data_IF_682317766886
#
_entry.id   IF_682317766886
#
_cell.length_a   1.000
_cell.length_b   1.000
_cell.length_c   1.000
_cell.angle_alpha   90.00
_cell.angle_beta   90.00
_cell.angle_gamma   90.00
#
_symmetry.space_group_name_H-M   'P 1'
#
loop_
_entity.id
_entity.type
_entity.pdbx_description
1 polymer ?
#
# COMPACT_ATOMS: atom_id res chain seq x y z
N UNK A 1 27.42 -16.58 -44.75
CA UNK A 1 27.65 -18.01 -44.31
C UNK A 1 27.37 -17.82 -43.04
N UNK A 2 27.32 -16.89 -42.22
CA UNK A 2 26.15 -17.04 -40.93
C UNK A 2 24.67 -17.08 -40.86
N UNK A 3 24.22 -16.40 -42.08
CA UNK A 3 22.91 -17.06 -42.64
C UNK A 3 22.29 -18.24 -42.63
N UNK A 4 22.92 -18.53 -43.39
CA UNK A 4 22.81 -20.28 -43.31
C UNK A 4 22.88 -21.45 -42.42
N UNK A 5 23.79 -20.89 -41.92
CA UNK A 5 23.79 -21.61 -40.08
C UNK A 5 22.25 -21.10 -39.30
N UNK A 6 21.66 -19.82 -39.47
CA UNK A 6 20.59 -20.12 -38.93
C UNK A 6 19.02 -20.30 -39.75
N UNK A 7 19.24 -20.76 -40.93
CA UNK A 7 18.09 -20.97 -41.47
C UNK A 7 18.37 -22.80 -41.10
N UNK A 8 19.35 -23.27 -41.28
CA UNK A 8 19.38 -24.80 -40.61
C UNK A 8 19.44 -24.73 -39.10
N UNK A 9 19.75 -23.82 -38.29
CA UNK A 9 18.98 -23.87 -36.75
C UNK A 9 17.85 -23.87 -36.52
N UNK A 10 16.67 -23.26 -37.00
CA UNK A 10 15.41 -23.10 -37.35
C UNK A 10 14.78 -24.33 -37.98
N UNK A 11 15.42 -24.93 -39.12
CA UNK A 11 14.71 -26.20 -39.69
C UNK A 11 15.03 -27.41 -38.63
N UNK A 12 16.48 -27.51 -37.80
CA UNK A 12 16.39 -28.53 -37.08
C UNK A 12 15.35 -28.04 -36.19
N UNK A 13 15.15 -27.39 -35.65
CA UNK A 13 14.39 -27.10 -34.63
C UNK A 13 13.04 -27.17 -34.94
N UNK A 14 12.43 -27.58 -35.84
CA UNK A 14 11.05 -27.17 -36.78
C UNK A 14 11.25 -29.21 -36.42
N UNK A 15 12.37 -30.28 -37.09
CA UNK A 15 11.71 -31.41 -37.46
C UNK A 15 11.93 -31.86 -36.30
N UNK A 16 12.41 -31.60 -35.17
CA UNK A 16 12.43 -31.84 -33.96
C UNK A 16 11.01 -31.76 -32.96
N UNK A 17 9.98 -31.19 -33.75
CA UNK A 17 8.66 -31.40 -33.45
C UNK A 17 8.29 -31.94 -32.31
N UNK A 18 7.21 -30.74 -31.41
CA UNK A 18 6.86 -30.05 -30.35
C UNK A 18 7.90 -31.91 -29.09
N UNK A 19 9.09 -31.25 -28.83
CA UNK A 19 9.77 -31.85 -27.51
C UNK A 19 8.92 -31.17 -26.11
N UNK A 20 7.95 -31.75 -25.94
CA UNK A 20 7.14 -30.97 -24.76
C UNK A 20 7.90 -30.58 -23.97
N UNK A 21 7.94 -29.37 -23.80
CA UNK A 21 8.64 -28.58 -22.67
C UNK A 21 7.45 -29.25 -21.29
N UNK A 22 8.60 -30.08 -20.35
CA UNK A 22 7.83 -30.35 -19.36
C UNK A 22 8.48 -28.97 -18.85
N UNK A 23 7.54 -28.30 -18.35
CA UNK A 23 7.62 -27.31 -17.14
C UNK A 23 7.33 -28.22 -16.01
N UNK A 24 8.77 -27.94 -15.00
CA UNK A 24 9.06 -28.71 -13.16
C UNK A 24 7.50 -28.42 -13.06
N UNK A 25 6.58 -29.51 -13.34
CA UNK A 25 4.84 -29.36 -12.49
C UNK A 25 5.53 -30.29 -11.03
N UNK A 26 5.43 -29.70 -10.01
CA UNK A 26 5.16 -30.85 -8.45
C UNK A 26 4.22 -31.64 -8.97
N UNK A 27 4.71 -33.02 -8.58
CA UNK A 27 3.57 -34.46 -8.34
C UNK A 27 2.65 -34.07 -7.79
N UNK A 28 1.21 -34.36 -8.74
CA UNK A 28 -0.02 -34.12 -7.37
C UNK A 28 -0.14 -34.97 -6.90
N UNK A 29 -0.82 -34.95 -5.52
CA UNK A 29 -0.93 -35.97 -4.65
C UNK A 29 -1.83 -37.21 -5.65
N UNK A 30 -2.02 -38.87 -5.38
CA UNK A 30 -3.05 -39.10 -6.59
C UNK A 30 -4.24 -39.50 -5.54
N UNK A 31 -5.13 -38.77 -4.67
CA UNK A 31 -6.07 -39.05 -3.59
C UNK A 31 -7.21 -38.00 -4.13
N UNK A 32 -8.33 -37.76 -5.00
CA UNK A 32 -9.59 -37.41 -5.37
C UNK A 32 -9.59 -36.09 -6.17
N UNK A 33 -10.18 -36.44 -7.14
CA UNK A 33 -10.30 -35.79 -8.57
C UNK A 33 -11.39 -34.02 -8.04
N UNK A 34 -10.30 -33.41 -8.01
CA UNK A 34 -10.83 -31.54 -8.30
C UNK A 34 -9.82 -31.48 -9.29
N UNK A 35 -10.58 -31.08 -10.61
CA UNK A 35 -9.37 -30.46 -11.75
C UNK A 35 -8.82 -29.52 -10.91
N UNK A 36 -7.20 -29.57 -11.39
CA UNK A 36 -6.35 -28.51 -10.88
C UNK A 36 -6.45 -27.39 -12.05
N UNK A 37 -6.85 -26.70 -11.61
CA UNK A 37 -7.58 -25.37 -12.20
C UNK A 37 -8.64 -24.73 -11.75
N UNK A 38 -9.31 -25.37 -10.48
CA UNK A 38 -10.39 -25.12 -9.62
C UNK A 38 -9.93 -24.13 -8.53
N UNK A 39 -9.20 -23.04 -8.09
CA UNK A 39 -9.42 -22.50 -7.31
C UNK A 39 -7.75 -21.44 -7.42
N UNK A 40 -7.73 -20.66 -8.78
CA UNK A 40 -7.50 -19.48 -9.00
C UNK A 40 -8.31 -19.22 -10.39
N UNK A 41 -8.95 -18.34 -9.47
CA UNK A 41 -10.20 -17.37 -10.11
C UNK A 41 -9.17 -16.09 -10.11
N UNK A 42 -8.80 -15.95 -11.38
CA UNK A 42 -7.26 -14.87 -12.18
C UNK A 42 -7.68 -13.71 -11.09
N UNK A 43 -7.12 -13.46 -10.26
CA UNK A 43 -7.28 -12.38 -9.95
C UNK A 43 -6.71 -11.40 -10.78
N UNK A 44 -8.13 -10.87 -11.23
CA UNK A 44 -8.01 -9.79 -12.39
C UNK A 44 -7.69 -8.45 -11.77
N UNK A 45 -6.94 -7.57 -11.83
CA UNK A 45 -6.61 -6.72 -11.93
C UNK A 45 -7.48 -5.67 -12.33
N UNK A 46 -8.02 -4.54 -11.50
CA UNK A 46 -9.38 -3.73 -12.10
C UNK A 46 -8.54 -2.35 -11.78
N UNK A 47 -8.36 -1.56 -13.60
CA UNK A 47 -7.95 -0.45 -13.20
C UNK A 47 -8.63 0.38 -12.45
N UNK A 48 -10.49 0.39 -12.43
CA UNK A 48 -10.86 1.41 -11.74
C UNK A 48 -11.43 0.61 -10.36
N UNK A 49 -11.45 -0.15 -9.69
CA UNK A 49 -11.47 -0.62 -8.46
C UNK A 49 -9.97 -0.11 -7.94
N UNK A 50 -8.63 0.22 -8.56
CA UNK A 50 -7.53 0.87 -7.94
C UNK A 50 -7.62 2.26 -7.97
N UNK A 51 -8.51 2.90 -8.98
CA UNK A 51 -8.50 4.22 -9.17
C UNK A 51 -9.63 4.79 -8.19
N UNK A 52 -10.55 4.32 -7.97
CA UNK A 52 -11.67 4.61 -6.87
C UNK A 52 -11.33 4.05 -5.58
N UNK A 53 -9.88 3.09 -5.24
CA UNK A 53 -9.73 3.30 -4.01
C UNK A 53 -8.93 4.09 -3.57
N UNK A 54 -7.81 4.71 -4.16
CA UNK A 54 -7.19 5.59 -4.14
C UNK A 54 -8.02 7.09 -4.38
N UNK A 55 -9.05 7.37 -4.65
CA UNK A 55 -9.83 8.61 -4.55
C UNK A 55 -10.70 7.99 -3.13
N UNK A 56 -11.30 7.57 -2.58
CA UNK A 56 -11.68 7.33 -1.46
C UNK A 56 -10.61 7.63 -0.16
N UNK A 57 -9.21 6.73 -0.70
CA UNK A 57 -8.53 7.20 0.74
C UNK A 57 -8.16 8.84 0.54
N UNK A 58 -8.13 9.58 -0.60
CA UNK A 58 -8.24 10.93 -0.75
C UNK A 58 -8.80 11.74 -0.01
N UNK A 59 -10.30 11.17 -0.60
CA UNK A 59 -11.47 11.59 0.34
C UNK A 59 -11.24 11.71 1.87
N UNK A 60 -11.13 11.26 2.49
CA UNK A 60 -10.36 10.36 3.92
C UNK A 60 -9.86 11.40 4.48
N UNK A 61 -8.29 11.97 3.80
CA UNK A 61 -7.71 13.06 4.09
C UNK A 61 -8.05 14.40 3.77
N UNK A 62 -9.00 14.84 2.89
CA UNK A 62 -9.95 15.88 3.02
C UNK A 62 -10.95 15.81 3.99
N UNK A 63 -11.40 15.08 4.79
CA UNK A 63 -12.31 14.84 5.70
C UNK A 63 -11.61 14.78 7.22
N UNK A 64 -10.22 14.71 7.37
CA UNK A 64 -9.02 15.06 8.36
C UNK A 64 -8.46 16.19 7.96
N UNK A 65 -8.48 16.51 6.76
CA UNK A 65 -7.69 18.13 6.94
C UNK A 65 -8.80 19.33 7.67
N UNK A 66 -9.57 19.25 7.09
CA UNK A 66 -11.27 19.97 7.89
C UNK A 66 -11.49 19.40 9.42
N UNK A 67 -11.31 18.04 10.39
CA UNK A 67 -10.49 17.83 11.27
C UNK A 67 -9.77 18.77 12.01
N UNK A 68 -8.69 18.89 11.77
CA UNK A 68 -7.44 19.16 11.37
C UNK A 68 -7.72 20.75 12.26
N UNK A 69 -8.26 21.81 11.02
CA UNK A 69 -8.91 22.91 10.89
C UNK A 69 -9.68 23.21 11.68
N UNK A 70 -10.84 22.28 12.65
CA UNK A 70 -11.64 22.73 13.68
C UNK A 70 -10.69 22.53 14.91
N UNK A 71 -9.99 21.56 14.76
CA UNK A 71 -8.85 21.73 16.09
C UNK A 71 -8.24 22.48 16.46
N UNK A 72 -7.56 23.00 15.33
CA UNK A 72 -6.94 24.38 15.37
C UNK A 72 -8.19 25.73 15.94
N UNK A 73 -8.77 25.73 15.31
CA UNK A 73 -10.22 26.83 15.39
C UNK A 73 -10.21 26.70 17.49
N UNK A 74 -10.28 24.76 17.77
CA UNK A 74 -10.75 25.32 18.80
C UNK A 74 -9.58 25.61 20.19
N UNK A 75 -8.51 25.53 19.74
CA UNK A 75 -7.18 26.29 20.11
C UNK A 75 -7.52 27.46 20.33
N UNK A 76 -8.10 28.05 19.35
CA UNK A 76 -7.68 29.78 19.59
C UNK A 76 -8.48 30.27 20.67
N UNK A 77 -7.22 31.52 21.01
CA UNK A 77 -7.63 31.85 22.53
C UNK A 77 -6.85 31.64 23.89
N UNK A 78 -6.57 30.03 23.88
CA UNK A 78 -5.71 29.68 24.98
C UNK A 78 -3.96 30.54 25.79
N UNK A 79 -3.68 31.45 24.53
CA UNK A 79 -3.20 32.22 25.10
C UNK A 79 -1.37 32.05 25.95
N UNK A 80 -1.43 32.34 26.69
CA UNK A 80 0.31 32.05 27.71
C UNK A 80 -0.57 31.06 28.60
N UNK A 81 -0.24 29.66 28.79
CA UNK A 81 -0.58 28.58 29.64
C UNK A 81 0.37 28.78 30.90
N UNK A 82 0.86 29.66 31.13
CA UNK A 82 1.46 30.02 32.08
C UNK A 82 0.94 30.35 33.74
N UNK A 83 0.96 29.75 34.84
CA UNK A 83 0.47 29.63 35.89
C UNK A 83 -0.83 28.49 35.73
N UNK A 84 -1.59 27.89 34.60
CA UNK A 84 -2.41 26.92 34.66
C UNK A 84 -2.07 25.51 34.20
N UNK A 85 -1.88 24.58 35.09
CA UNK A 85 -1.17 23.44 34.39
C UNK A 85 -2.33 22.37 33.51
N UNK A 86 -4.04 23.13 33.72
CA UNK A 86 -4.56 22.11 32.53
C UNK A 86 -4.67 22.95 31.57
N UNK A 87 -4.40 24.09 31.45
CA UNK A 87 -4.09 25.17 30.44
C UNK A 87 -2.92 24.76 29.59
N UNK A 88 -1.91 24.16 30.12
CA UNK A 88 -0.62 23.51 29.81
C UNK A 88 -0.81 22.16 28.91
N UNK A 89 -1.29 21.27 30.05
CA UNK A 89 -1.79 19.77 29.48
C UNK A 89 -2.73 19.99 27.92
N UNK A 90 -3.83 20.57 28.08
CA UNK A 90 -4.43 20.88 27.05
C UNK A 90 -3.60 21.19 25.54
N UNK A 91 -2.71 22.12 25.58
CA UNK A 91 -2.00 22.42 24.80
C UNK A 91 -0.80 20.90 24.06
N UNK A 92 -0.44 20.68 25.67
CA UNK A 92 0.94 19.26 24.97
C UNK A 92 -0.45 18.15 23.94
N UNK A 93 -1.82 18.05 24.67
CA UNK A 93 -2.56 16.99 24.13
C UNK A 93 -2.78 17.64 22.75
N UNK A 94 -2.99 19.21 22.44
CA UNK A 94 -3.21 19.50 20.96
C UNK A 94 -2.43 19.15 19.86
N UNK A 95 -0.90 19.49 20.62
CA UNK A 95 -0.09 19.42 19.86
C UNK A 95 0.83 17.64 19.87
N UNK A 96 -0.03 17.29 19.96
CA UNK A 96 0.19 15.58 20.07
C UNK A 96 -0.68 14.63 19.09
N UNK A 97 -2.13 15.71 18.88
CA UNK A 97 -2.75 14.99 18.36
C UNK A 97 -3.04 15.86 16.65
N UNK A 98 -2.41 17.02 16.97
CA UNK A 98 -2.38 17.36 15.64
C UNK A 98 -1.04 17.18 14.45
N UNK A 99 -0.10 16.52 15.23
CA UNK A 99 0.79 15.55 14.88
C UNK A 99 0.08 14.78 14.23
N UNK A 100 -0.29 13.22 14.99
CA UNK A 100 -0.70 12.20 14.47
C UNK A 100 -1.99 12.32 13.68
N UNK A 101 -2.47 13.23 13.81
CA UNK A 101 -3.47 13.43 13.08
C UNK A 101 -3.16 14.02 11.32
N UNK A 102 -2.18 14.98 11.36
CA UNK A 102 -1.69 15.33 10.27
C UNK A 102 -0.31 14.34 9.75
N UNK A 103 0.29 13.03 10.40
CA UNK A 103 0.83 12.07 10.16
C UNK A 103 -0.06 11.03 9.75
N UNK A 104 -1.17 10.83 9.90
CA UNK A 104 -2.61 10.26 9.14
C UNK A 104 -2.75 10.92 7.61
N UNK A 105 -2.92 11.69 8.24
CA UNK A 105 -3.40 12.82 6.57
C UNK A 105 -2.37 12.68 5.41
N UNK A 106 -1.15 12.61 5.91
CA UNK A 106 0.31 12.52 5.29
C UNK A 106 0.26 11.23 4.77
N UNK A 107 -0.17 10.06 5.20
CA UNK A 107 -0.10 8.62 4.79
C UNK A 107 -1.49 8.36 3.73
N UNK A 108 -2.66 9.20 3.85
CA UNK A 108 -3.76 8.92 3.07
C UNK A 108 -3.34 8.92 1.58
N UNK A 109 -2.88 10.78 1.82
CA UNK A 109 -2.54 11.03 0.53
C UNK A 109 -1.29 10.12 -0.01
N UNK A 110 -0.32 10.00 0.02
CA UNK A 110 0.98 8.73 0.10
C UNK A 110 0.19 7.55 -0.72
N UNK A 111 -0.80 6.76 0.00
CA UNK A 111 -1.52 5.58 -0.47
C UNK A 111 -2.28 5.99 -0.95
N UNK A 112 -3.63 6.90 -1.02
CA UNK A 112 -4.46 6.88 -1.85
C UNK A 112 -3.18 7.70 -3.70
N UNK A 113 -2.66 8.09 -3.44
CA UNK A 113 -1.47 8.37 -4.77
C UNK A 113 -0.90 7.08 -5.61
N UNK A 114 -0.61 6.07 -4.52
CA UNK A 114 0.16 4.91 -4.72
C UNK A 114 -1.12 3.93 -5.26
N UNK A 115 -2.35 3.93 -4.97
CA UNK A 115 -3.22 2.99 -5.70
C UNK A 115 -3.75 3.40 -6.72
N UNK A 116 -4.00 5.25 -7.10
CA UNK A 116 -4.50 5.70 -8.58
C UNK A 116 -3.16 5.13 -9.21
N UNK A 117 -1.70 5.31 -9.03
CA UNK A 117 -0.95 4.93 -9.94
C UNK A 117 -0.67 3.59 -10.45
N UNK A 118 -1.16 2.79 -9.42
CA UNK A 118 -1.10 1.36 -9.89
C UNK A 118 -2.20 0.83 -10.34
N UNK A 119 -3.16 1.31 -10.25
CA UNK A 119 -4.34 1.43 -11.39
C UNK A 119 -3.87 2.06 -12.68
N UNK A 120 -3.53 3.14 -12.96
CA UNK A 120 -2.67 3.71 -14.46
C UNK A 120 -1.84 2.74 -14.88
N UNK A 121 -1.05 2.26 -14.10
CA UNK A 121 0.29 1.55 -14.75
C UNK A 121 -0.04 -0.09 -15.26
N UNK A 122 -0.94 -0.73 -14.53
CA UNK A 122 -1.21 -2.10 -14.40
C UNK A 122 -0.14 -3.19 -14.62
N UNK A 123 1.72 -2.31 -14.80
CA UNK A 123 2.20 -3.34 -15.40
C UNK A 123 3.33 -2.99 -14.27
N UNK A 124 2.80 -2.24 -13.55
CA UNK A 124 3.90 -2.48 -12.03
C UNK A 124 4.10 -3.65 -11.23
N UNK A 125 4.86 -4.60 -11.23
CA UNK A 125 5.41 -5.94 -10.62
C UNK A 125 4.62 -5.94 -9.04
N UNK A 126 3.43 -6.44 -8.67
CA UNK A 126 3.41 -6.77 -7.34
C UNK A 126 4.55 -6.40 -6.70
N UNK A 127 5.61 -7.03 -6.74
CA UNK A 127 7.14 -7.50 -5.79
C UNK A 127 6.85 -5.38 -5.40
N UNK A 128 7.10 -4.80 -6.92
CA UNK A 128 7.14 -3.08 -6.19
C UNK A 128 6.28 -2.56 -6.12
N UNK A 129 4.88 -2.79 -5.71
CA UNK A 129 3.76 -2.54 -5.16
C UNK A 129 4.20 -2.67 -3.62
N UNK A 130 4.16 -4.00 -3.35
CA UNK A 130 4.60 -4.49 -1.63
C UNK A 130 5.60 -3.32 -1.37
N UNK A 131 7.00 -3.31 -2.16
CA UNK A 131 7.84 -2.68 -1.36
C UNK A 131 7.25 -1.14 -1.12
N UNK A 132 6.81 -0.35 -1.98
CA UNK A 132 5.82 0.93 -2.08
C UNK A 132 5.34 0.88 -0.51
N UNK A 133 4.44 0.08 -0.53
CA UNK A 133 3.39 -0.02 0.65
C UNK A 133 4.15 -0.36 2.16
N UNK A 134 5.13 -1.60 1.68
CA UNK A 134 6.09 -1.62 3.09
C UNK A 134 7.27 -0.24 3.68
N UNK A 135 7.34 0.54 2.42
CA UNK A 135 8.07 1.82 2.98
C UNK A 135 7.35 2.56 3.32
N UNK A 136 5.69 2.96 3.14
CA UNK A 136 4.27 3.82 3.60
C UNK A 136 4.89 3.20 4.98
N UNK A 137 4.48 1.88 5.26
CA UNK A 137 4.22 1.44 6.70
C UNK A 137 5.30 1.92 7.84
N UNK A 138 6.51 1.69 7.11
CA UNK A 138 7.53 1.93 7.82
C UNK A 138 7.65 3.93 8.31
N UNK A 139 7.58 4.26 7.46
CA UNK A 139 7.73 5.88 7.35
C UNK A 139 5.91 6.45 8.74
N UNK A 140 5.02 5.95 8.17
CA UNK A 140 3.82 6.28 8.96
C UNK A 140 3.54 5.20 10.11
N UNK A 141 4.87 4.30 10.59
CA UNK A 141 4.87 3.63 11.97
C UNK A 141 3.75 4.87 12.88
N UNK A 142 2.40 3.92 13.61
CA UNK A 142 1.68 4.17 14.08
C UNK A 142 2.01 4.81 15.23
N UNK A 143 2.05 5.86 16.08
CA UNK A 143 2.67 6.57 17.31
C UNK A 143 2.42 5.60 18.27
N UNK A 144 3.36 4.97 19.40
CA UNK A 144 2.95 3.93 20.73
C UNK A 144 2.12 5.22 21.36
N UNK A 145 1.36 4.19 21.83
CA UNK A 145 -0.05 4.87 22.67
C UNK A 145 0.83 5.73 24.35
N UNK A 146 0.62 7.20 23.86
CA UNK A 146 1.31 7.90 25.12
C UNK A 146 0.79 8.24 25.90
N UNK A 147 -0.48 7.92 25.91
CA UNK A 147 -1.52 8.00 27.13
C UNK A 147 -1.67 7.31 27.74
N UNK A 148 -1.57 7.60 29.45
CA UNK A 148 -1.90 6.87 30.18
C UNK A 148 -1.11 5.95 31.12
N UNK A 149 0.36 6.67 30.54
CA UNK A 149 1.29 5.91 31.16
C UNK A 149 1.82 6.56 32.54
N UNK A 150 1.89 5.94 33.53
CA UNK A 150 2.60 6.42 34.88
C UNK A 150 3.69 7.08 34.54
N UNK A 151 4.05 8.25 34.39
CA UNK A 151 5.71 8.34 34.86
C UNK A 151 6.43 7.80 36.36
N UNK A 152 7.51 7.05 35.81
CA UNK A 152 7.95 6.36 36.80
C UNK A 152 8.21 7.50 37.69
N UNK A 153 8.25 7.07 39.08
CA UNK A 153 8.68 8.22 40.46
C UNK A 153 9.78 8.24 40.72
#
# INVERSE_FOLDING_TARGET
>A
MAWDEWERLKADAAERGSTQMQLNQYPADPGGGTPAGAASGDLKSDKKAWVTAGEGVRGLKDGIGKALTKLDDGQAGLGDTGGCQSAAAQKELYDSWKKYVGDVSGRCDELGGLLERSGHDLSKPDQTLKAELDALKLKYLDTEAVGGQAKEK
#
